data_IF_676324980266
#
_entry.id   IF_676324980266
#
_cell.length_a   1.000
_cell.length_b   1.000
_cell.length_c   1.000
_cell.angle_alpha   90.00
_cell.angle_beta   90.00
_cell.angle_gamma   90.00
#
_symmetry.space_group_name_H-M   'P 1'
#
loop_
_entity.id
_entity.type
_entity.pdbx_description
1 polymer ?
#
# COMPACT_ATOMS: atom_id res chain seq x y z
N UNK A 1 -14.33 5.09 23.74
CA UNK A 1 -13.72 4.10 23.01
C UNK A 1 -12.25 3.79 23.57
N UNK A 2 -11.87 3.70 24.74
CA UNK A 2 -10.32 3.59 24.93
C UNK A 2 -10.31 2.18 25.19
N UNK A 3 -10.57 1.06 25.15
CA UNK A 3 -10.15 -0.40 25.73
C UNK A 3 -8.75 -0.69 24.25
N UNK A 4 -8.54 -0.50 23.76
CA UNK A 4 -7.62 -0.58 22.56
C UNK A 4 -6.39 0.36 22.42
N UNK A 5 -6.93 1.66 23.12
CA UNK A 5 -5.65 2.69 23.14
C UNK A 5 -4.46 1.94 23.35
N UNK A 6 -3.83 1.58 24.40
CA UNK A 6 -2.92 0.83 24.89
C UNK A 6 -2.34 -0.20 23.85
N UNK A 7 -2.84 -0.96 23.09
CA UNK A 7 -2.54 -2.19 21.97
C UNK A 7 -2.24 -1.21 20.77
N UNK A 8 -2.63 -0.18 20.61
CA UNK A 8 -2.42 0.23 19.24
C UNK A 8 -0.55 1.24 19.58
N UNK A 9 -0.33 1.76 20.90
CA UNK A 9 0.94 2.25 21.12
C UNK A 9 1.95 1.46 20.72
N UNK A 10 1.77 0.34 20.81
CA UNK A 10 2.80 -1.12 20.23
C UNK A 10 2.71 -1.09 19.13
N UNK A 11 1.48 -0.84 18.39
CA UNK A 11 1.66 -1.15 16.64
C UNK A 11 2.22 0.44 16.33
N UNK A 12 2.16 1.52 16.62
CA UNK A 12 2.76 2.86 16.42
C UNK A 12 4.19 2.72 16.20
N UNK A 13 4.78 2.20 17.45
CA UNK A 13 6.51 2.12 17.75
C UNK A 13 6.86 0.79 17.06
N UNK A 14 6.13 -0.19 16.39
CA UNK A 14 6.56 -1.17 15.54
C UNK A 14 6.49 -0.58 13.99
N UNK A 15 5.52 0.22 13.74
CA UNK A 15 5.22 1.05 12.54
C UNK A 15 6.61 1.89 11.99
N UNK A 16 7.12 2.66 13.08
CA UNK A 16 7.77 3.72 12.75
C UNK A 16 9.07 3.00 12.72
N UNK A 17 10.05 1.91 13.86
CA UNK A 17 10.70 1.45 13.67
C UNK A 17 10.58 0.05 12.11
N UNK A 18 10.04 0.10 11.88
CA UNK A 18 10.01 -0.96 10.44
C UNK A 18 10.76 -0.26 9.52
N UNK A 19 10.60 0.52 8.98
CA UNK A 19 11.87 0.80 7.51
C UNK A 19 10.85 0.57 6.64
N UNK A 20 9.10 0.14 6.83
CA UNK A 20 8.54 0.46 5.00
C UNK A 20 9.41 -0.50 4.02
N UNK A 21 10.16 -1.47 4.61
CA UNK A 21 9.88 -2.82 3.67
C UNK A 21 8.72 -3.32 2.58
N UNK A 22 7.69 -3.09 2.61
CA UNK A 22 6.36 -3.27 2.03
C UNK A 22 5.38 -2.11 2.78
N UNK A 23 4.65 -1.40 1.77
CA UNK A 23 4.27 -0.43 1.43
C UNK A 23 2.58 -1.09 2.93
N UNK A 24 2.86 -0.25 3.22
CA UNK A 24 1.14 0.01 4.59
C UNK A 24 0.91 0.74 4.62
N UNK A 25 -0.78 0.09 4.01
CA UNK A 25 -1.94 1.09 4.06
C UNK A 25 -2.80 0.46 5.13
N UNK A 26 -3.38 1.67 5.74
CA UNK A 26 -4.41 1.52 6.90
C UNK A 26 -5.65 2.49 6.52
N UNK A 27 -6.58 2.02 7.01
CA UNK A 27 -7.76 2.90 7.87
C UNK A 27 -8.46 2.92 8.59
N UNK A 28 -7.59 3.89 9.72
CA UNK A 28 -7.82 4.02 10.84
C UNK A 28 -8.80 4.98 11.32
N UNK A 29 -10.11 4.08 11.89
CA UNK A 29 -11.48 4.94 12.10
C UNK A 29 -11.28 5.43 13.62
N UNK A 30 -11.25 6.82 13.96
CA UNK A 30 -11.42 6.72 14.99
C UNK A 30 -12.39 8.06 15.56
N UNK A 31 -12.81 8.44 16.64
CA UNK A 31 -13.14 9.12 16.93
C UNK A 31 -12.35 10.78 16.48
N UNK A 32 -13.13 11.92 16.32
CA UNK A 32 -12.51 13.24 16.12
C UNK A 32 -11.51 13.60 17.39
N UNK A 33 -10.28 13.81 17.23
CA UNK A 33 -9.69 14.38 18.11
C UNK A 33 -9.16 13.12 19.31
N UNK A 34 -9.10 11.88 18.86
CA UNK A 34 -8.74 10.67 19.73
C UNK A 34 -6.99 10.63 19.09
N UNK A 35 -7.30 10.04 18.08
CA UNK A 35 -5.79 9.22 17.33
C UNK A 35 -5.00 10.73 16.26
N UNK A 36 -5.87 11.64 15.99
CA UNK A 36 -5.13 12.61 14.95
C UNK A 36 -3.80 12.62 14.47
N UNK A 37 -3.10 13.24 16.26
CA UNK A 37 -2.05 13.38 16.14
C UNK A 37 -0.78 12.16 15.99
N UNK A 38 -1.21 11.13 16.42
CA UNK A 38 -0.62 10.15 16.18
C UNK A 38 -0.36 9.31 14.57
N UNK A 39 -1.82 9.06 14.03
CA UNK A 39 -2.03 9.03 12.70
C UNK A 39 -0.98 10.34 11.88
N UNK A 40 -1.00 11.41 12.43
CA UNK A 40 -0.32 12.08 11.46
C UNK A 40 1.43 12.28 11.88
N UNK A 41 1.81 11.89 12.80
CA UNK A 41 3.00 11.41 12.96
C UNK A 41 3.29 10.58 12.38
N UNK A 42 2.66 9.14 12.26
CA UNK A 42 2.77 8.36 11.46
C UNK A 42 2.77 8.42 9.91
N UNK A 43 1.79 9.04 9.17
CA UNK A 43 2.51 9.43 7.77
C UNK A 43 3.50 10.59 7.91
N UNK A 44 3.67 11.31 8.31
CA UNK A 44 5.03 11.99 8.52
C UNK A 44 6.16 11.76 8.36
N UNK A 45 6.34 10.58 8.91
CA UNK A 45 7.47 9.62 9.64
C UNK A 45 7.56 8.20 7.91
N UNK A 46 6.38 8.70 7.25
CA UNK A 46 5.75 7.89 6.22
C UNK A 46 5.84 6.27 6.78
N UNK A 47 5.60 5.96 7.76
CA UNK A 47 5.41 4.97 8.50
C UNK A 47 3.87 4.20 7.56
N UNK A 48 2.98 4.88 7.74
CA UNK A 48 2.04 4.05 6.75
C UNK A 48 0.86 5.62 5.80
N UNK A 49 0.21 4.88 5.03
CA UNK A 49 -0.68 5.55 4.30
C UNK A 49 -2.16 5.89 4.81
N UNK A 50 -2.57 6.06 5.42
CA UNK A 50 -4.21 6.34 6.44
C UNK A 50 -5.02 6.93 5.06
N UNK A 51 -6.27 6.16 4.83
CA UNK A 51 -7.08 6.39 4.27
C UNK A 51 -8.70 6.71 5.09
N UNK A 52 -9.45 7.72 4.37
CA UNK A 52 -10.38 8.17 5.36
C UNK A 52 -11.70 6.80 5.30
N UNK A 53 -11.40 5.97 4.35
CA UNK A 53 -12.49 4.92 4.61
C UNK A 53 -11.50 3.74 4.24
N UNK A 54 -12.12 2.42 4.64
CA UNK A 54 -11.90 1.40 4.44
C UNK A 54 -11.76 0.65 2.67
N UNK A 55 -12.93 1.24 1.91
CA UNK A 55 -12.76 0.64 0.55
C UNK A 55 -11.49 1.65 -0.09
N UNK A 56 -11.50 2.96 0.10
CA UNK A 56 -10.88 3.42 -0.43
C UNK A 56 -9.04 2.72 -0.29
N UNK A 57 -8.82 2.61 0.98
CA UNK A 57 -7.85 1.79 1.39
C UNK A 57 -7.48 0.52 0.83
N UNK A 58 -8.29 -0.47 0.23
CA UNK A 58 -8.52 -1.27 -0.36
C UNK A 58 -8.07 -1.23 -2.15
N UNK A 59 -8.76 -0.49 -2.25
CA UNK A 59 -8.41 0.01 -3.75
C UNK A 59 -6.96 0.38 -4.02
N UNK A 60 -6.46 1.29 -2.99
CA UNK A 60 -5.04 1.38 -3.56
C UNK A 60 -4.35 0.28 -3.13
N UNK A 61 -3.98 -0.52 -2.08
CA UNK A 61 -3.56 -1.79 -2.10
C UNK A 61 -3.95 -2.96 -3.61
N UNK A 62 -5.22 -2.79 -4.32
CA UNK A 62 -5.42 -3.69 -5.49
C UNK A 62 -4.37 -3.00 -6.65
N UNK A 63 -4.34 -1.02 -6.40
CA UNK A 63 -3.59 -0.79 -7.48
C UNK A 63 -2.19 -1.14 -7.10
N UNK A 64 -1.29 -1.23 -6.05
CA UNK A 64 -0.08 -1.46 -5.30
C UNK A 64 -0.17 -3.21 -6.77
N UNK A 65 -0.48 -4.14 -6.21
CA UNK A 65 -0.93 -5.21 -6.54
C UNK A 65 -0.30 -5.46 -8.02
N UNK A 66 -1.23 -4.61 -8.87
CA UNK A 66 -1.76 -4.54 -10.29
C UNK A 66 -0.29 -3.86 -10.55
N UNK A 67 0.09 -2.86 -9.80
CA UNK A 67 1.15 -2.09 -10.56
C UNK A 67 2.34 -2.96 -10.02
N UNK A 68 2.28 -3.98 -9.54
CA UNK A 68 3.90 -4.78 -8.76
C UNK A 68 3.56 -6.07 -10.10
N UNK A 69 2.74 -6.46 -10.59
CA UNK A 69 2.22 -7.22 -12.05
C UNK A 69 2.75 -6.58 -13.14
N UNK A 70 2.39 -5.28 -13.51
CA UNK A 70 3.01 -4.59 -14.44
C UNK A 70 4.52 -4.31 -14.61
N UNK A 71 4.90 -4.24 -13.45
CA UNK A 71 6.82 -3.96 -13.20
C UNK A 71 7.08 -5.15 -13.19
N UNK A 72 6.46 -6.65 -13.51
CA UNK A 72 7.25 -7.56 -13.07
C UNK A 72 6.97 -8.20 -15.14
N UNK A 73 6.24 -7.65 -15.92
CA UNK A 73 6.74 -7.63 -17.15
C UNK A 73 7.66 -7.04 -17.76
N UNK A 74 8.81 -8.27 -18.25
CA UNK A 74 9.84 -7.57 -18.19
C UNK A 74 9.51 -6.91 -20.33
N UNK A 75 9.77 -5.69 -19.94
CA UNK A 75 9.68 -4.69 -21.27
C UNK A 75 10.25 -5.43 -22.28
N UNK A 76 9.72 -5.96 -23.48
CA UNK A 76 10.12 -6.32 -24.76
C UNK A 76 9.45 -8.46 -24.29
N UNK A 77 8.75 -8.49 -23.80
CA UNK A 77 8.02 -10.06 -24.34
C UNK A 77 7.01 -9.82 -25.28
N UNK A 78 7.43 -9.56 -26.55
CA UNK A 78 6.48 -9.20 -27.65
C UNK A 78 5.89 -10.76 -27.57
N UNK A 79 4.90 -11.08 -26.98
CA UNK A 79 4.61 -12.68 -27.93
C UNK A 79 3.89 -12.67 -29.67
N UNK A 80 5.05 -12.95 -29.73
CA UNK A 80 4.77 -13.35 -31.89
C UNK A 80 4.05 -14.17 -31.63
N UNK A 81 2.32 -13.97 -31.58
CA UNK A 81 1.15 -14.83 -32.10
C UNK A 81 1.64 -15.26 -33.63
N UNK A 82 1.91 -16.32 -33.55
CA UNK A 82 2.28 -17.41 -34.60
C UNK A 82 1.00 -17.12 -35.84
N UNK A 83 1.75 -16.48 -37.07
CA UNK A 83 0.39 -16.48 -37.86
C UNK A 83 1.07 -16.63 -39.53
N UNK A 84 2.36 -15.77 -39.58
CA UNK A 84 2.37 -15.58 -40.73
C UNK A 84 4.13 -15.38 -41.30
N UNK A 85 4.17 -16.47 -41.78
CA UNK A 85 5.72 -16.45 -42.57
C UNK A 85 5.79 -15.50 -43.70
N UNK A 86 6.58 -14.86 -43.46
CA UNK A 86 7.24 -13.62 -44.59
C UNK A 86 8.67 -14.07 -45.08
N UNK A 87 9.70 -14.43 -45.70
CA UNK A 87 10.38 -15.00 -46.34
C UNK A 87 10.84 -13.73 -47.32
N UNK A 88 11.83 -12.75 -46.66
CA UNK A 88 12.42 -12.20 -47.87
C UNK A 88 13.65 -12.46 -48.55
N UNK A 89 13.73 -12.34 -49.59
CA UNK A 89 14.72 -12.87 -50.03
C UNK A 89 16.18 -11.94 -50.38
#
# INVERSE_FOLDING_TARGET
ASANSDVLEGIWDLLLEWKQQKPVIASLISPPGIWDDQVSRLEQAKALANFPTPERAARVMAHLWQYKKLSSVKPGTEERRNGETKRWG
#
